data_IF_332625169285
#
_entry.id   IF_332625169285
#
_cell.length_a   1.000
_cell.length_b   1.000
_cell.length_c   1.000
_cell.angle_alpha   90.00
_cell.angle_beta   90.00
_cell.angle_gamma   90.00
#
_symmetry.space_group_name_H-M   'P 1'
#
loop_
_entity.id
_entity.type
_entity.pdbx_description
1 polymer ?
#
# COMPACT_ATOMS: atom_id res chain seq x y z
N UNK A 1 -29.69 -38.55 25.35
CA UNK A 1 -28.69 -39.03 23.71
C UNK A 1 -28.24 -37.50 23.23
N UNK A 2 -27.05 -37.16 23.49
CA UNK A 2 -26.14 -36.15 23.54
C UNK A 2 -25.76 -36.15 22.01
N UNK A 3 -25.81 -35.26 21.20
CA UNK A 3 -24.87 -35.52 20.08
C UNK A 3 -23.98 -34.11 19.77
N UNK A 4 -23.09 -34.84 20.26
CA UNK A 4 -21.37 -34.24 20.21
C UNK A 4 -20.80 -34.04 18.80
N UNK A 5 -21.25 -32.73 18.38
CA UNK A 5 -20.55 -32.34 16.96
C UNK A 5 -19.00 -32.37 16.75
N UNK A 6 -18.40 -33.39 16.81
CA UNK A 6 -16.69 -33.04 16.39
C UNK A 6 -16.46 -32.35 15.33
N UNK A 7 -16.10 -31.26 15.75
CA UNK A 7 -15.34 -30.34 14.18
C UNK A 7 -14.24 -30.94 14.25
N UNK A 8 -13.74 -31.48 12.68
CA UNK A 8 -12.67 -32.20 12.59
C UNK A 8 -11.36 -31.56 12.51
N UNK A 9 -10.70 -31.84 13.14
CA UNK A 9 -9.13 -31.16 13.41
C UNK A 9 -8.22 -30.56 12.39
N UNK A 10 -7.73 -29.50 12.39
CA UNK A 10 -7.00 -28.35 11.47
C UNK A 10 -6.48 -29.93 10.68
N UNK A 11 -6.67 -29.62 9.22
CA UNK A 11 -5.84 -29.64 8.41
C UNK A 11 -5.39 -29.03 7.74
N UNK A 12 -3.71 -29.23 8.11
CA UNK A 12 -2.52 -28.49 7.69
C UNK A 12 -2.83 -28.05 6.42
N UNK A 13 -2.89 -26.55 6.28
CA UNK A 13 -3.01 -26.32 4.98
C UNK A 13 -1.20 -25.60 3.62
N UNK A 14 -0.42 -25.69 5.14
CA UNK A 14 1.18 -25.20 5.16
C UNK A 14 1.79 -25.83 3.58
N UNK A 15 1.29 -26.77 2.63
CA UNK A 15 1.32 -26.80 1.34
C UNK A 15 0.43 -26.41 0.05
N UNK A 16 0.01 -25.60 0.68
CA UNK A 16 -1.53 -25.24 -1.05
C UNK A 16 -0.70 -23.87 -1.04
N UNK A 17 0.07 -22.96 -1.02
CA UNK A 17 0.37 -21.70 -1.56
C UNK A 17 2.17 -21.13 -1.64
N UNK A 18 2.95 -22.34 -2.24
CA UNK A 18 4.34 -22.10 -2.45
C UNK A 18 3.90 -21.82 -4.02
N UNK A 19 4.16 -20.90 -4.30
CA UNK A 19 4.57 -19.87 -5.18
C UNK A 19 6.00 -19.46 -5.08
N UNK A 20 7.13 -19.46 -6.24
CA UNK A 20 8.13 -18.81 -6.33
C UNK A 20 8.17 -17.56 -5.20
N UNK A 21 7.26 -16.54 -5.87
CA UNK A 21 7.33 -15.36 -4.91
C UNK A 21 7.15 -15.41 -3.41
N UNK A 22 6.18 -16.30 -2.68
CA UNK A 22 5.99 -16.42 -1.38
C UNK A 22 7.13 -17.15 -0.66
N UNK A 23 7.66 -18.11 -1.53
CA UNK A 23 9.10 -18.39 -1.45
C UNK A 23 10.43 -17.61 -1.23
N UNK A 24 10.27 -16.86 -1.63
CA UNK A 24 11.15 -15.19 -1.50
C UNK A 24 11.06 -14.73 -0.46
N UNK A 25 9.57 -14.44 0.20
CA UNK A 25 9.85 -14.30 1.59
C UNK A 25 9.77 -15.54 2.35
N UNK A 26 9.75 -16.39 2.48
CA UNK A 26 9.75 -17.69 3.23
C UNK A 26 11.04 -18.28 3.55
N UNK A 27 12.25 -17.83 2.94
CA UNK A 27 13.69 -18.18 2.76
C UNK A 27 14.40 -17.49 3.43
N UNK A 28 13.73 -15.83 4.18
CA UNK A 28 13.69 -14.98 4.62
C UNK A 28 13.39 -15.58 6.46
N UNK A 29 12.16 -16.64 6.03
CA UNK A 29 11.22 -17.36 7.45
C UNK A 29 11.87 -18.39 7.77
N UNK A 30 12.25 -19.25 6.98
CA UNK A 30 13.13 -20.87 7.34
C UNK A 30 13.81 -20.65 8.54
N UNK A 31 14.83 -19.53 8.68
CA UNK A 31 15.51 -19.80 9.96
C UNK A 31 15.09 -19.31 11.26
N UNK A 32 13.48 -19.07 11.26
CA UNK A 32 13.26 -18.62 12.08
C UNK A 32 11.84 -19.64 12.48
N UNK A 33 12.40 -20.89 13.97
CA UNK A 33 11.68 -21.75 14.54
C UNK A 33 10.00 -21.53 14.69
N UNK A 34 9.16 -22.22 13.69
CA UNK A 34 7.76 -21.62 13.88
C UNK A 34 7.00 -21.60 15.86
N UNK A 35 8.33 -22.57 16.41
CA UNK A 35 7.34 -22.92 17.82
C UNK A 35 8.10 -21.31 18.44
N UNK A 36 8.59 -20.49 18.29
CA UNK A 36 8.94 -19.02 18.54
C UNK A 36 7.90 -17.97 18.35
N UNK A 37 6.83 -18.09 17.56
CA UNK A 37 6.11 -16.78 17.52
C UNK A 37 4.92 -17.64 18.32
N UNK A 38 4.85 -16.84 19.13
CA UNK A 38 3.67 -16.72 19.95
C UNK A 38 3.15 -15.46 20.48
N UNK A 39 2.39 -14.66 19.48
CA UNK A 39 2.08 -13.55 19.90
C UNK A 39 0.81 -13.61 20.48
N UNK A 40 0.97 -12.13 21.43
CA UNK A 40 0.45 -11.80 22.91
C UNK A 40 -1.20 -12.36 22.23
N UNK A 41 -1.82 -11.30 21.00
CA UNK A 41 -2.82 -11.36 20.30
C UNK A 41 -3.10 -12.24 19.59
N UNK A 42 -4.40 -13.57 19.49
CA UNK A 42 -4.64 -14.53 18.59
C UNK A 42 -4.80 -13.70 17.21
N UNK A 43 -4.73 -15.04 16.53
CA UNK A 43 -4.74 -14.80 14.80
C UNK A 43 -6.79 -15.11 15.10
N UNK A 44 -7.69 -14.91 15.40
CA UNK A 44 -9.06 -14.74 15.25
C UNK A 44 -8.94 -13.37 14.70
N UNK A 45 -10.71 -13.48 14.43
CA UNK A 45 -11.52 -12.05 14.13
C UNK A 45 -11.51 -10.82 15.16
N UNK A 46 -11.14 -11.09 16.23
CA UNK A 46 -11.16 -9.77 17.43
C UNK A 46 -9.56 -9.45 17.28
N UNK A 47 -8.57 -10.42 17.40
CA UNK A 47 -7.44 -10.35 16.79
C UNK A 47 -6.57 -9.70 16.31
N UNK A 48 -7.05 -9.96 14.79
CA UNK A 48 -7.33 -8.90 13.72
C UNK A 48 -7.46 -7.41 13.57
N UNK A 49 -8.83 -7.68 14.17
CA UNK A 49 -9.74 -6.22 14.86
C UNK A 49 -8.80 -4.99 15.07
N UNK A 50 -7.67 -5.66 16.66
CA UNK A 50 -7.64 -5.02 17.27
C UNK A 50 -5.89 -4.07 16.22
N UNK A 51 -5.84 -5.30 15.87
CA UNK A 51 -4.36 -4.91 14.90
C UNK A 51 -4.53 -4.28 13.99
N UNK A 52 -5.97 -3.97 12.82
CA UNK A 52 -6.64 -2.99 12.28
C UNK A 52 -6.53 -1.17 12.80
N UNK A 53 -7.09 -1.82 14.00
CA UNK A 53 -7.20 -0.06 15.09
C UNK A 53 -6.04 0.10 15.27
N UNK A 54 -4.84 -0.69 16.01
CA UNK A 54 -3.64 -0.39 16.34
C UNK A 54 -3.09 0.39 14.88
N UNK A 55 -3.22 -0.06 14.00
CA UNK A 55 -2.28 0.29 12.76
C UNK A 55 -3.13 1.82 12.28
N UNK A 56 -4.43 2.05 12.45
CA UNK A 56 -5.14 3.62 12.08
C UNK A 56 -4.17 4.36 13.04
N UNK A 57 -4.29 4.01 14.74
CA UNK A 57 -4.04 4.63 16.33
C UNK A 57 -2.71 5.11 15.27
N UNK A 58 -1.87 4.55 15.23
CA UNK A 58 -0.39 4.66 15.11
C UNK A 58 0.00 5.67 13.92
N UNK A 59 -1.05 5.50 13.07
CA UNK A 59 -0.65 5.98 11.84
C UNK A 59 -1.01 7.92 12.17
N UNK A 60 -2.71 7.97 12.61
CA UNK A 60 -3.03 8.96 13.23
C UNK A 60 -2.64 10.32 14.03
N UNK A 61 -1.61 8.98 15.32
CA UNK A 61 -0.79 9.72 16.06
C UNK A 61 0.36 10.11 15.19
N UNK A 62 1.22 10.00 14.52
CA UNK A 62 2.23 9.94 13.72
C UNK A 62 2.05 11.30 12.89
N UNK A 63 1.15 10.96 12.51
CA UNK A 63 0.47 12.16 11.62
C UNK A 63 0.10 12.93 11.86
N UNK A 64 -0.34 13.38 13.65
CA UNK A 64 -0.75 13.93 14.65
C UNK A 64 0.39 14.76 14.70
N UNK A 65 1.72 14.19 15.63
CA UNK A 65 2.87 14.89 16.13
C UNK A 65 3.59 15.81 14.90
N UNK A 66 3.27 15.01 13.49
CA UNK A 66 3.71 15.79 12.39
C UNK A 66 3.00 17.72 12.39
N UNK A 67 2.08 17.52 12.62
CA UNK A 67 1.16 18.66 12.56
C UNK A 67 1.79 20.01 13.68
N UNK A 68 2.35 19.13 14.84
CA UNK A 68 2.84 20.35 15.43
C UNK A 68 3.68 21.35 15.34
N UNK A 69 5.06 21.33 14.56
CA UNK A 69 5.87 21.68 14.29
C UNK A 69 5.43 23.12 13.26
N UNK A 70 3.70 22.47 12.29
CA UNK A 70 3.23 23.31 11.20
C UNK A 70 3.21 24.71 11.47
N UNK A 71 3.30 24.98 12.85
CA UNK A 71 2.99 26.03 13.73
C UNK A 71 4.36 27.32 14.18
N UNK A 72 5.12 26.54 13.94
CA UNK A 72 6.86 27.48 13.39
C UNK A 72 6.98 27.70 12.35
N UNK A 73 6.21 27.36 11.12
CA UNK A 73 6.71 28.69 9.67
C UNK A 73 5.33 29.22 9.28
N UNK A 74 4.45 29.81 10.29
CA UNK A 74 3.75 30.18 9.63
C UNK A 74 4.10 31.75 9.64
N UNK A 75 3.78 32.17 8.43
CA UNK A 75 4.52 33.36 7.69
C UNK A 75 5.93 33.58 7.26
N UNK A 76 6.23 32.22 7.13
CA UNK A 76 7.36 32.63 5.38
C UNK A 76 6.89 32.25 3.99
N UNK A 77 7.65 32.67 3.54
CA UNK A 77 7.69 32.14 1.98
C UNK A 77 6.88 31.15 1.57
N UNK A 78 6.30 30.74 0.19
CA UNK A 78 5.62 30.04 0.05
C UNK A 78 7.05 28.83 -0.71
N UNK A 79 7.91 29.00 -0.88
CA UNK A 79 9.18 27.81 -1.19
C UNK A 79 9.83 27.38 0.00
N UNK A 80 9.92 28.40 0.92
CA UNK A 80 10.50 28.18 2.28
C UNK A 80 9.77 27.49 3.15
N UNK A 81 8.44 27.29 2.99
CA UNK A 81 7.23 26.29 3.61
C UNK A 81 7.27 25.15 3.10
N UNK A 82 7.21 24.98 2.01
CA UNK A 82 7.62 23.79 1.04
C UNK A 82 8.77 23.09 1.55
N UNK A 83 9.94 23.55 1.65
CA UNK A 83 10.84 22.99 1.87
C UNK A 83 11.14 22.58 3.64
N UNK A 84 10.45 23.34 4.55
CA UNK A 84 10.20 22.82 6.16
C UNK A 84 9.05 21.64 5.74
N UNK A 85 8.12 21.81 5.14
CA UNK A 85 7.04 20.58 4.91
C UNK A 85 7.73 19.35 4.44
N UNK A 86 8.44 19.20 3.64
CA UNK A 86 9.48 18.40 2.58
C UNK A 86 10.45 17.72 3.94
N UNK A 87 11.09 18.74 5.08
CA UNK A 87 11.93 18.14 5.63
C UNK A 87 11.59 17.24 7.00
N UNK A 88 10.27 17.84 7.20
CA UNK A 88 9.43 17.28 8.21
C UNK A 88 8.35 16.02 7.79
N UNK A 89 7.86 15.89 6.88
CA UNK A 89 7.32 14.65 6.34
C UNK A 89 8.16 13.21 6.62
N UNK A 90 9.77 13.22 6.78
CA UNK A 90 10.24 12.02 7.38
C UNK A 90 9.77 11.63 9.24
N UNK A 91 9.22 12.69 9.84
CA UNK A 91 8.65 12.27 10.94
C UNK A 91 7.78 11.00 11.12
N UNK A 92 6.96 11.04 10.16
CA UNK A 92 5.82 10.02 9.95
C UNK A 92 6.50 8.88 9.68
N UNK A 93 6.90 8.09 9.21
CA UNK A 93 7.67 6.96 8.73
C UNK A 93 8.50 6.98 9.98
N UNK A 94 9.06 7.59 10.41
CA UNK A 94 9.94 7.31 11.67
C UNK A 94 9.21 6.95 12.81
N UNK A 95 8.51 7.77 12.66
CA UNK A 95 7.06 7.06 14.27
C UNK A 95 6.19 6.08 13.67
N UNK A 96 6.27 5.76 12.28
CA UNK A 96 5.26 4.30 12.46
C UNK A 96 6.48 3.56 12.13
N UNK A 97 7.52 3.58 12.14
CA UNK A 97 8.14 2.56 11.92
C UNK A 97 9.02 2.26 13.30
N UNK A 98 8.96 3.10 14.28
CA UNK A 98 9.56 2.73 15.69
C UNK A 98 8.29 2.42 16.45
N UNK A 99 7.04 2.52 16.13
CA UNK A 99 5.94 1.81 16.48
C UNK A 99 5.54 0.65 16.21
N UNK A 100 5.79 -0.02 14.92
CA UNK A 100 5.58 -1.39 14.21
C UNK A 100 6.59 -2.17 14.75
N UNK A 101 8.19 -1.69 14.76
CA UNK A 101 9.32 -1.78 15.55
C UNK A 101 8.71 -2.56 17.00
N UNK A 102 8.43 -1.83 17.69
CA UNK A 102 7.92 -2.08 19.08
C UNK A 102 6.98 -2.92 19.15
N UNK A 103 5.78 -2.67 18.48
CA UNK A 103 4.61 -3.93 17.99
C UNK A 103 4.70 -5.08 17.67
N UNK A 104 5.88 -5.26 17.34
CA UNK A 104 6.50 -6.30 15.72
C UNK A 104 6.65 -7.55 17.35
N UNK A 105 8.29 -6.16 18.04
CA UNK A 105 8.98 -6.39 19.18
C UNK A 105 8.13 -7.37 20.52
N UNK A 106 7.24 -6.54 21.02
CA UNK A 106 6.57 -6.98 21.82
C UNK A 106 5.14 -7.27 21.96
N UNK A 107 4.67 -7.47 21.19
CA UNK A 107 3.09 -7.80 21.20
C UNK A 107 3.10 -9.09 19.84
N UNK A 108 3.38 -8.96 18.82
CA UNK A 108 4.29 -10.10 17.92
C UNK A 108 5.01 -10.86 18.54
N UNK A 109 5.88 -10.75 18.89
CA UNK A 109 7.30 -11.69 19.48
C UNK A 109 7.59 -11.82 18.11
N UNK A 110 8.01 -11.16 17.19
CA UNK A 110 8.58 -11.56 16.01
C UNK A 110 9.50 -10.63 15.08
N UNK A 111 10.36 -10.90 14.59
CA UNK A 111 11.28 -10.28 14.15
C UNK A 111 11.12 -9.01 12.90
N UNK A 112 11.26 -7.75 12.72
CA UNK A 112 10.87 -6.99 11.94
C UNK A 112 10.80 -7.26 10.02
N UNK A 113 12.03 -8.01 10.21
CA UNK A 113 12.40 -8.37 8.91
C UNK A 113 10.81 -9.23 8.34
N UNK A 114 10.07 -9.70 8.93
CA UNK A 114 8.96 -10.36 8.61
C UNK A 114 7.91 -9.29 7.57
N UNK A 115 7.83 -7.85 7.47
CA UNK A 115 7.16 -7.70 7.01
C UNK A 115 7.83 -6.97 5.82
N UNK A 116 9.18 -7.31 5.90
CA UNK A 116 9.83 -7.40 4.30
C UNK A 116 10.48 -5.69 4.30
N UNK A 117 10.49 -4.75 5.34
CA UNK A 117 11.21 -4.07 5.14
C UNK A 117 12.49 -4.24 5.21
N UNK A 118 13.60 -4.83 5.45
CA UNK A 118 14.70 -5.56 5.55
C UNK A 118 15.51 -5.82 4.30
N UNK A 119 14.68 -5.79 2.98
CA UNK A 119 14.81 -6.03 2.10
C UNK A 119 15.49 -4.79 1.22
N UNK A 120 16.59 -3.61 1.67
CA UNK A 120 16.57 -2.42 1.00
C UNK A 120 17.09 -2.61 -0.35
N UNK A 121 18.28 -3.19 -1.39
CA UNK A 121 18.03 -4.13 -2.47
C UNK A 121 16.52 -4.19 -3.03
N UNK A 122 15.62 -4.66 -2.66
CA UNK A 122 14.07 -4.91 -3.51
C UNK A 122 13.63 -3.49 -3.49
N UNK A 123 14.04 -2.41 -2.37
CA UNK A 123 13.28 -1.41 -2.04
C UNK A 123 13.35 -0.61 -3.35
N UNK A 124 14.17 -0.39 -3.98
CA UNK A 124 14.56 0.79 -5.27
C UNK A 124 13.95 -0.03 -6.27
N UNK A 125 13.82 -1.30 -6.68
CA UNK A 125 13.22 -1.92 -7.61
C UNK A 125 11.75 -2.50 -7.68
N UNK A 126 11.41 -2.23 -6.57
CA UNK A 126 9.69 -2.64 -5.67
C UNK A 126 9.33 -0.94 -6.30
N UNK A 127 9.83 0.14 -5.91
CA UNK A 127 9.20 1.42 -5.91
C UNK A 127 9.14 1.72 -7.39
N UNK A 128 10.15 1.33 -8.12
CA UNK A 128 10.43 2.39 -10.04
C UNK A 128 8.79 0.82 -10.27
N UNK A 129 9.35 -0.15 -10.26
CA UNK A 129 8.36 -1.73 -10.88
C UNK A 129 6.97 -0.88 -10.16
N UNK A 130 6.68 -0.85 -9.19
CA UNK A 130 5.13 -0.78 -8.78
C UNK A 130 4.76 0.50 -9.02
N UNK A 131 5.20 1.86 -9.28
CA UNK A 131 5.07 3.40 -9.69
C UNK A 131 5.03 3.20 -11.10
N UNK A 132 5.85 2.44 -12.07
CA UNK A 132 5.65 1.98 -13.45
C UNK A 132 4.06 1.67 -13.74
N UNK A 133 3.68 0.63 -12.89
CA UNK A 133 2.68 -0.41 -12.83
C UNK A 133 1.52 0.01 -12.13
N UNK A 134 1.55 1.33 -11.46
CA UNK A 134 0.42 2.02 -11.43
C UNK A 134 -0.33 3.31 -12.25
N UNK A 135 1.22 3.61 -12.82
CA UNK A 135 1.21 4.64 -13.95
C UNK A 135 0.33 4.50 -15.21
N UNK A 136 -0.36 3.32 -15.38
CA UNK A 136 -1.18 2.50 -16.33
C UNK A 136 -2.68 3.07 -15.74
N UNK A 137 -3.21 2.05 -14.60
CA UNK A 137 -4.31 2.50 -14.69
C UNK A 137 -4.63 4.31 -14.81
N UNK A 138 -3.84 4.83 -13.81
CA UNK A 138 -3.68 6.35 -13.76
C UNK A 138 -3.80 7.20 -14.80
N UNK A 139 -2.92 6.56 -15.67
CA UNK A 139 -2.98 7.66 -17.09
C UNK A 139 -4.55 7.36 -17.97
N UNK A 140 -4.66 6.21 -18.08
CA UNK A 140 -6.17 5.34 -18.85
C UNK A 140 -7.42 6.30 -17.91
N UNK A 141 -7.05 6.16 -16.75
CA UNK A 141 -8.48 6.96 -15.75
C UNK A 141 -8.35 8.54 -15.80
N UNK A 142 -7.16 8.79 -16.14
CA UNK A 142 -7.50 10.36 -16.40
C UNK A 142 -7.76 10.57 -18.04
N UNK A 143 -7.45 10.00 -19.10
CA UNK A 143 -8.12 10.02 -20.79
C UNK A 143 -9.50 9.98 -20.14
N UNK A 144 -10.37 9.01 -19.43
CA UNK A 144 -12.03 8.72 -19.22
C UNK A 144 -12.23 9.95 -18.60
N UNK A 145 -11.46 10.37 -17.46
CA UNK A 145 -12.18 11.91 -17.15
C UNK A 145 -11.89 13.13 -18.14
N UNK A 146 -10.87 13.27 -18.62
CA UNK A 146 -10.73 13.83 -19.52
C UNK A 146 -11.90 13.75 -20.49
N UNK A 147 -12.07 12.72 -21.22
CA UNK A 147 -13.53 12.73 -22.17
C UNK A 147 -14.63 12.89 -21.70
N UNK A 148 -15.06 12.55 -20.35
CA UNK A 148 -16.08 12.44 -19.75
C UNK A 148 -16.48 14.20 -19.18
N UNK A 149 -15.37 14.99 -18.90
CA UNK A 149 -15.40 16.96 -18.43
C UNK A 149 -15.01 17.45 -19.56
N UNK A 150 -15.32 17.00 -20.84
CA UNK A 150 -15.49 18.09 -21.90
C UNK A 150 -14.23 18.29 -22.54
N UNK A 151 -13.07 17.48 -22.52
CA UNK A 151 -11.98 17.53 -23.41
C UNK A 151 -10.85 17.90 -21.96
N UNK A 152 -9.62 17.84 -22.56
CA UNK A 152 -8.63 18.50 -22.10
C UNK A 152 -8.25 19.75 -22.21
N UNK A 153 -8.58 20.67 -20.85
CA UNK A 153 -8.10 22.14 -20.98
C UNK A 153 -6.72 22.22 -21.44
N UNK A 154 -6.65 22.75 -22.37
CA UNK A 154 -5.02 23.05 -22.24
C UNK A 154 -4.57 23.93 -21.09
N UNK A 155 -3.71 22.91 -20.05
CA UNK A 155 -2.92 23.13 -19.28
C UNK A 155 -2.51 24.80 -18.93
N UNK A 156 -2.66 25.40 -17.97
CA UNK A 156 -2.21 26.31 -17.83
C UNK A 156 -0.97 27.40 -18.51
N UNK A 157 -0.94 27.96 -19.20
CA UNK A 157 0.02 27.88 -19.88
C UNK A 157 1.27 28.01 -19.34
N UNK A 158 2.31 27.48 -19.95
CA UNK A 158 3.86 27.06 -19.07
C UNK A 158 3.92 28.15 -17.76
N UNK A 159 4.49 27.94 -16.86
CA UNK A 159 4.11 29.43 -16.44
C UNK A 159 5.75 30.27 -16.91
N UNK A 160 5.23 31.25 -17.28
CA UNK A 160 5.82 32.12 -18.35
C UNK A 160 6.95 32.75 -17.41
N UNK A 161 8.18 32.42 -17.57
CA UNK A 161 9.51 33.21 -17.09
C UNK A 161 9.64 33.80 -15.66
N UNK A 162 8.66 32.91 -15.05
CA UNK A 162 8.43 33.76 -12.99
C UNK A 162 9.26 32.88 -12.14
N UNK A 163 9.33 31.32 -12.54
CA UNK A 163 9.77 30.45 -11.57
C UNK A 163 11.45 30.37 -11.61
N UNK A 164 11.88 30.28 -10.22
CA UNK A 164 12.89 30.08 -10.06
C UNK A 164 13.49 28.39 -10.37
N UNK A 165 14.54 28.11 -10.63
CA UNK A 165 15.21 26.77 -10.87
C UNK A 165 15.03 25.83 -9.78
N UNK A 166 15.36 26.95 -8.46
CA UNK A 166 15.35 26.48 -6.71
C UNK A 166 13.72 25.79 -6.44
N UNK A 167 12.72 26.99 -7.05
CA UNK A 167 11.53 26.76 -6.88
C UNK A 167 10.69 25.36 -7.42
N UNK A 168 10.77 25.13 -8.38
CA UNK A 168 11.13 24.09 -9.20
C UNK A 168 11.79 22.55 -8.78
N UNK A 169 13.00 22.90 -8.28
CA UNK A 169 13.70 21.62 -7.48
C UNK A 169 13.13 21.63 -6.31
N UNK A 170 12.35 22.36 -5.56
CA UNK A 170 12.08 22.44 -4.16
C UNK A 170 10.15 21.85 -4.57
N UNK A 171 9.91 22.05 -4.95
CA UNK A 171 8.63 21.63 -5.75
C UNK A 171 8.61 20.14 -6.31
N UNK A 172 9.61 19.78 -7.17
CA UNK A 172 9.44 18.18 -7.29
C UNK A 172 10.22 17.38 -6.08
N UNK A 173 10.86 18.08 -5.54
CA UNK A 173 11.14 17.21 -3.78
C UNK A 173 10.13 17.25 -2.99
N UNK A 174 9.11 17.85 -2.92
CA UNK A 174 8.14 17.81 -2.13
C UNK A 174 6.83 17.26 -2.34
N UNK A 175 6.86 16.56 -4.34
CA UNK A 175 5.85 15.79 -4.48
C UNK A 175 6.42 14.70 -4.45
N UNK A 176 7.58 14.28 -4.46
CA UNK A 176 8.33 12.83 -4.14
C UNK A 176 8.36 12.46 -2.72
N UNK A 177 8.94 13.50 -1.79
CA UNK A 177 9.32 13.02 -0.75
C UNK A 177 7.76 12.35 -0.08
N UNK A 178 6.59 13.56 -0.29
CA UNK A 178 4.99 13.43 0.06
C UNK A 178 4.16 12.11 -0.51
N UNK A 179 4.55 11.87 -1.87
CA UNK A 179 4.49 10.35 -2.67
C UNK A 179 4.70 9.00 -1.80
N UNK A 180 5.86 9.38 -1.40
CA UNK A 180 6.55 7.88 -1.20
C UNK A 180 7.27 8.02 0.10
N UNK A 181 7.43 8.87 0.98
CA UNK A 181 7.93 9.08 2.58
C UNK A 181 6.79 9.32 2.71
N UNK A 182 5.93 10.03 2.76
CA UNK A 182 4.72 10.53 3.92
C UNK A 182 3.95 9.81 3.70
N UNK A 183 3.37 9.07 2.62
CA UNK A 183 2.11 8.24 2.16
C UNK A 183 2.46 7.00 2.00
N UNK A 184 3.28 6.37 0.94
CA UNK A 184 3.58 5.51 0.35
C UNK A 184 3.86 4.30 1.33
N UNK A 185 5.68 4.66 1.63
CA UNK A 185 5.98 3.82 2.58
C UNK A 185 5.40 3.56 3.96
N UNK A 186 5.03 4.58 5.19
CA UNK A 186 4.29 4.39 6.14
C UNK A 186 3.20 3.73 6.10
N UNK A 187 2.26 3.70 5.61
CA UNK A 187 1.07 3.33 5.33
C UNK A 187 1.37 1.89 4.97
N UNK A 188 1.95 1.27 3.53
CA UNK A 188 1.88 -0.04 2.95
C UNK A 188 3.12 -0.73 4.03
N UNK A 189 4.17 0.04 5.11
CA UNK A 189 4.65 -0.71 5.80
C UNK A 189 3.63 -1.32 7.18
N UNK A 190 2.28 -0.63 7.36
CA UNK A 190 1.68 -1.05 8.14
C UNK A 190 0.48 -1.91 7.67
N UNK A 191 0.13 -2.31 6.29
CA UNK A 191 -0.99 -2.59 6.12
C UNK A 191 -0.39 -4.28 5.21
N UNK A 192 0.80 -3.84 4.08
CA UNK A 192 1.06 -4.79 3.59
C UNK A 192 2.57 -5.27 3.93
N UNK A 193 3.46 -4.44 5.18
CA UNK A 193 4.39 -5.10 5.42
C UNK A 193 3.83 -6.04 6.70
N UNK A 194 3.73 -5.23 7.70
CA UNK A 194 2.98 -6.10 9.43
C UNK A 194 1.73 -6.26 9.04
N UNK A 195 0.47 -6.27 8.85
CA UNK A 195 -0.66 -6.41 8.75
C UNK A 195 -0.86 -7.95 7.97
N UNK A 196 0.01 -7.61 6.97
CA UNK A 196 -0.45 -8.96 5.68
C UNK A 196 1.07 -10.04 6.24
N UNK A 197 1.64 -9.67 6.60
CA UNK A 197 2.74 -10.94 7.17
C UNK A 197 2.30 -11.95 8.26
N UNK A 198 1.33 -11.21 9.05
CA UNK A 198 0.33 -12.14 10.66
C UNK A 198 0.03 -13.17 9.92
N UNK A 199 -0.58 -12.76 8.38
CA UNK A 199 -2.14 -13.58 8.16
C UNK A 199 -1.26 -14.24 6.43
N UNK A 200 -0.06 -14.11 5.91
CA UNK A 200 0.20 -14.75 4.68
C UNK A 200 0.19 -15.87 4.58
N UNK A 201 -0.05 -16.80 5.21
CA UNK A 201 -0.49 -18.74 5.28
C UNK A 201 -1.87 -18.46 4.17
N UNK A 202 -2.52 -17.24 4.32
CA UNK A 202 -3.67 -17.30 4.16
C UNK A 202 -3.91 -16.18 3.38
N UNK A 203 -3.55 -16.30 1.79
CA UNK A 203 -3.05 -15.52 0.88
C UNK A 203 -5.12 -14.54 0.50
N UNK A 204 -5.59 -14.91 0.26
CA UNK A 204 -6.86 -14.09 0.20
C UNK A 204 -7.36 -13.54 1.57
N UNK A 205 -7.24 -14.02 2.96
CA UNK A 205 -7.32 -13.07 3.89
C UNK A 205 -6.60 -12.03 4.19
N UNK A 206 -4.99 -12.48 3.98
CA UNK A 206 -3.90 -11.04 3.74
C UNK A 206 -4.45 -10.21 2.67
N UNK A 207 -4.52 -10.92 1.95
CA UNK A 207 -5.70 -9.61 0.87
C UNK A 207 -6.72 -8.58 1.31
N UNK A 208 -7.61 -9.37 1.63
CA UNK A 208 -8.91 -8.49 1.92
C UNK A 208 -9.06 -7.91 3.19
N UNK A 209 -8.60 -8.76 4.09
CA UNK A 209 -8.14 -7.69 5.43
C UNK A 209 -7.70 -6.32 5.63
N UNK A 210 -6.07 -6.45 5.20
CA UNK A 210 -5.20 -5.20 5.07
C UNK A 210 -6.06 -4.27 3.85
N UNK A 211 -6.80 -4.54 2.99
CA UNK A 211 -7.73 -3.51 2.10
C UNK A 211 -8.56 -3.12 2.67
N UNK A 212 -9.52 -3.57 3.22
CA UNK A 212 -10.16 -3.43 4.24
C UNK A 212 -10.27 -2.39 5.60
N UNK A 213 -8.66 -2.79 6.35
CA UNK A 213 -8.12 -2.29 7.40
C UNK A 213 -7.61 -0.77 6.75
N UNK A 214 -7.42 -0.70 5.73
CA UNK A 214 -6.81 0.43 4.84
C UNK A 214 -8.04 1.37 4.65
N UNK A 215 -8.68 1.04 4.03
CA UNK A 215 -9.85 1.63 3.95
C UNK A 215 -10.16 2.42 5.28
N UNK A 216 -10.12 1.92 6.05
CA UNK A 216 -10.75 2.38 7.90
C UNK A 216 -9.87 3.78 7.80
N UNK A 217 -8.71 4.09 7.86
CA UNK A 217 -8.33 5.18 8.13
C UNK A 217 -8.52 6.10 6.81
N UNK A 218 -8.94 5.78 6.06
CA UNK A 218 -9.99 6.89 5.05
C UNK A 218 -10.88 7.35 5.08
N UNK A 219 -11.34 6.92 6.30
CA UNK A 219 -12.67 7.57 6.51
C UNK A 219 -12.23 8.76 7.58
N UNK A 220 -11.38 8.77 7.96
CA UNK A 220 -10.79 10.50 8.20
C UNK A 220 -10.03 11.13 7.57
N UNK A 221 -10.11 11.12 6.21
CA UNK A 221 -9.02 11.59 5.57
C UNK A 221 -10.25 12.71 4.85
N UNK A 222 -8.93 13.81 3.79
CA UNK A 222 -10.12 15.00 3.26
C UNK A 222 -9.45 14.63 1.95
N UNK A 223 -10.53 14.54 0.75
CA UNK A 223 -10.25 14.41 -0.30
C UNK A 223 -11.18 15.38 -0.93
N UNK A 224 -11.87 16.83 -0.16
CA UNK A 224 -12.84 17.59 -0.65
C UNK A 224 -14.18 17.23 -0.22
N UNK A 225 -14.28 16.19 0.43
CA UNK A 225 -15.58 15.85 0.67
C UNK A 225 -16.49 16.53 1.41
N UNK A 226 -17.76 17.21 1.11
CA UNK A 226 -18.57 18.00 1.60
C UNK A 226 -20.06 17.60 2.75
N UNK A 227 -20.30 15.80 2.15
CA UNK A 227 -21.08 14.76 3.03
C UNK A 227 -20.85 13.72 2.94
N UNK A 228 -21.42 13.34 3.90
CA UNK A 228 -21.51 11.57 4.01
C UNK A 228 -21.45 10.74 2.74
N UNK A 229 -22.32 11.24 1.58
CA UNK A 229 -22.42 10.29 0.78
C UNK A 229 -20.89 10.53 -0.30
N UNK A 230 -20.46 11.83 0.02
CA UNK A 230 -19.07 11.67 -0.86
C UNK A 230 -18.04 11.19 0.00
N UNK A 231 -18.19 11.45 1.25
CA UNK A 231 -16.97 10.38 2.19
C UNK A 231 -17.41 8.99 1.59
N UNK A 232 -18.27 8.59 1.48
CA UNK A 232 -18.40 7.30 1.36
C UNK A 232 -17.89 6.71 0.08
N UNK A 233 -17.84 7.54 -1.06
CA UNK A 233 -17.79 7.30 -2.83
C UNK A 233 -16.34 8.01 -2.92
N UNK A 234 -15.96 8.44 -2.00
CA UNK A 234 -14.58 8.52 -1.82
C UNK A 234 -13.42 7.13 -1.33
N UNK A 235 -14.40 6.63 -0.80
CA UNK A 235 -13.75 5.16 -0.25
C UNK A 235 -13.31 3.90 -1.30
N UNK A 236 -13.91 4.48 -2.33
CA UNK A 236 -13.76 3.76 -4.38
C UNK A 236 -12.17 3.89 -4.47
N UNK A 237 -11.66 5.13 -4.23
CA UNK A 237 -10.15 5.66 -4.30
C UNK A 237 -9.28 4.30 -3.54
N UNK A 238 -9.74 4.69 -2.32
CA UNK A 238 -8.43 3.34 -1.57
C UNK A 238 -8.77 1.90 -1.57
N UNK A 239 -10.05 2.01 -1.73
CA UNK A 239 -10.43 0.48 -1.86
C UNK A 239 -9.30 0.01 -3.10
N UNK A 240 -9.52 0.74 -4.43
CA UNK A 240 -8.41 0.71 -5.48
C UNK A 240 -7.07 0.62 -5.19
N UNK A 241 -6.43 1.42 -4.18
CA UNK A 241 -5.59 1.40 -4.17
C UNK A 241 -4.64 0.10 -3.37
N UNK A 242 -5.73 0.13 -2.34
CA UNK A 242 -5.73 -1.25 -1.53
C UNK A 242 -5.52 -2.33 -2.24
N UNK A 243 -6.85 -2.83 -2.92
CA UNK A 243 -6.56 -3.97 -3.89
C UNK A 243 -5.65 -4.02 -4.84
N UNK A 244 -4.82 -3.01 -5.58
CA UNK A 244 -3.77 -3.10 -6.60
C UNK A 244 -2.60 -3.37 -5.69
N UNK A 245 -2.53 -2.55 -4.66
CA UNK A 245 -0.81 -2.71 -3.73
C UNK A 245 -1.28 -4.75 -2.36
N UNK A 246 -2.30 -4.87 -2.83
CA UNK A 246 -2.55 -6.21 -2.32
C UNK A 246 -2.03 -7.43 -3.50
N UNK A 247 -2.98 -7.07 -4.59
CA UNK A 247 -2.35 -7.98 -5.19
C UNK A 247 -0.62 -8.15 -6.19
N UNK A 248 -0.27 -7.07 -6.28
CA UNK A 248 0.60 -7.05 -6.46
C UNK A 248 1.79 -7.44 -5.36
N UNK A 249 1.45 -7.24 -3.85
CA UNK A 249 2.51 -8.73 -2.92
C UNK A 249 2.14 -9.52 -3.50
N UNK A 250 1.20 -10.22 -3.27
CA UNK A 250 1.05 -11.53 -3.52
C UNK A 250 1.77 -12.02 -5.27
N UNK A 251 1.46 -11.24 -6.44
CA UNK A 251 2.28 -11.58 -7.30
C UNK A 251 3.83 -11.72 -6.81
N UNK A 252 4.24 -10.17 -6.50
CA UNK A 252 5.89 -10.14 -6.47
C UNK A 252 6.62 -10.76 -5.15
N UNK A 253 5.63 -10.96 -4.03
CA UNK A 253 6.33 -11.08 -3.05
C UNK A 253 6.92 -10.31 -2.03
N UNK A 254 6.87 -8.35 -2.20
CA UNK A 254 7.61 -7.81 -1.68
C UNK A 254 6.56 -6.38 -1.37
N UNK A 255 6.30 -5.64 0.04
CA UNK A 255 5.88 -4.41 0.45
C UNK A 255 6.35 -3.52 -0.52
N UNK A 256 7.55 -3.55 -1.05
CA UNK A 256 7.87 -2.51 -1.78
C UNK A 256 7.57 -2.08 -3.12
N UNK A 257 6.61 -3.34 -4.07
CA UNK A 257 5.81 -3.05 -5.04
C UNK A 257 4.37 -2.06 -4.81
N UNK A 258 4.08 -2.51 -3.18
CA UNK A 258 3.12 -1.96 -2.86
C UNK A 258 3.19 -0.29 -2.35
N UNK A 259 4.03 -0.40 -1.99
CA UNK A 259 4.76 1.27 -1.54
C UNK A 259 5.23 2.15 -2.81
N UNK A 260 5.50 1.13 -4.20
CA UNK A 260 5.46 1.83 -5.39
C UNK A 260 4.56 2.21 -6.02
N UNK A 261 3.53 1.40 -6.05
CA UNK A 261 2.13 1.76 -6.45
C UNK A 261 1.61 2.58 -5.96
N UNK A 262 1.42 2.67 -4.45
CA UNK A 262 0.88 3.78 -3.93
C UNK A 262 1.57 5.02 -3.49
N UNK A 263 2.80 5.18 -3.94
CA UNK A 263 3.45 6.24 -3.87
C UNK A 263 3.32 6.76 -5.39
N UNK A 264 3.77 5.99 -6.24
CA UNK A 264 3.48 5.98 -7.51
C UNK A 264 1.99 6.46 -8.10
N UNK A 265 1.10 5.92 -7.21
CA UNK A 265 -0.63 7.01 -7.60
C UNK A 265 -0.68 7.78 -7.34
N UNK A 266 0.21 8.56 -5.98
CA UNK A 266 -0.02 10.12 -5.48
C UNK A 266 1.14 11.30 -6.97
N UNK A 267 2.15 10.35 -6.90
CA UNK A 267 3.32 11.34 -8.03
C UNK A 267 2.36 11.06 -9.31
N UNK A 268 1.78 10.06 -9.79
CA UNK A 268 0.84 10.48 -10.99
C UNK A 268 -0.17 11.45 -11.16
N UNK A 269 -0.63 11.22 -10.09
CA UNK A 269 -2.20 12.43 -9.35
C UNK A 269 -1.11 13.85 -9.39
N UNK A 270 -0.39 13.98 -9.19
CA UNK A 270 0.70 15.10 -9.53
C UNK A 270 1.15 16.04 -10.47
N UNK A 271 1.78 15.02 -11.17
CA UNK A 271 2.33 14.55 -12.70
C UNK A 271 0.71 15.46 -13.88
N UNK A 272 0.16 14.54 -13.82
CA UNK A 272 -1.36 14.22 -14.40
C UNK A 272 -1.87 15.79 -14.11
N UNK A 273 -1.99 16.19 -12.68
CA UNK A 273 -2.62 17.64 -12.48
C UNK A 273 -2.01 18.94 -13.30
N UNK A 274 -0.36 18.54 -13.49
CA UNK A 274 -0.21 19.83 -13.85
C UNK A 274 0.06 19.48 -15.27
N UNK A 275 0.18 18.41 -15.96
CA UNK A 275 0.69 18.23 -17.40
C UNK A 275 -1.03 18.55 -18.05
N UNK A 276 -2.22 17.72 -17.51
CA UNK A 276 -3.34 17.73 -18.03
C UNK A 276 -4.27 18.09 -17.01
N UNK A 277 -4.88 19.21 -16.62
CA UNK A 277 -5.79 19.78 -15.51
C UNK A 277 -7.08 19.60 -15.66
N UNK A 278 -7.12 17.85 -14.73
CA UNK A 278 -9.09 18.05 -14.30
C UNK A 278 -9.65 18.49 -13.35
N UNK A 279 -10.48 18.27 -12.99
CA UNK A 279 -11.35 18.53 -11.72
C UNK A 279 -11.56 17.52 -11.02
N UNK A 280 -10.62 17.25 -10.01
CA UNK A 280 -10.52 16.38 -8.68
C UNK A 280 -11.90 16.33 -8.42
N UNK A 281 -12.50 15.45 -7.61
CA UNK A 281 -13.69 14.95 -7.33
C UNK A 281 -14.48 13.71 -7.16
N UNK A 282 -15.86 13.54 -7.01
CA UNK A 282 -16.75 12.38 -6.82
C UNK A 282 -16.16 11.63 -7.97
N UNK A 283 -15.95 12.25 -9.62
CA UNK A 283 -16.07 11.51 -11.03
C UNK A 283 -14.42 10.53 -10.67
N UNK A 284 -13.12 11.99 -10.71
CA UNK A 284 -12.00 11.02 -10.11
C UNK A 284 -11.83 10.36 -9.24
N UNK A 285 -12.04 10.20 -7.84
CA UNK A 285 -12.64 9.04 -7.01
C UNK A 285 -12.58 7.68 -7.48
N UNK A 286 -13.94 7.83 -8.40
CA UNK A 286 -14.40 6.68 -8.75
C UNK A 286 -13.63 5.93 -9.96
N UNK A 287 -13.48 6.80 -10.93
CA UNK A 287 -12.55 6.49 -12.02
C UNK A 287 -11.34 6.05 -11.52
N UNK A 288 -10.84 6.65 -11.34
CA UNK A 288 -9.16 6.59 -10.87
C UNK A 288 -8.82 5.01 -9.65
N UNK A 289 -9.93 5.26 -9.10
CA UNK A 289 -10.52 4.00 -7.54
C UNK A 289 -10.65 3.00 -8.64
N UNK A 290 -11.94 2.56 -9.60
CA UNK A 290 -11.84 1.41 -10.49
C UNK A 290 -10.84 1.39 -11.65
N UNK A 291 -10.50 2.12 -11.94
CA UNK A 291 -9.04 1.79 -12.82
C UNK A 291 -8.17 0.66 -11.96
N UNK A 292 -8.11 1.47 -10.89
CA UNK A 292 -6.82 0.31 -10.09
C UNK A 292 -7.38 -1.20 -9.61
N UNK A 293 -8.82 -1.15 -9.08
CA UNK A 293 -9.32 -2.13 -9.22
C UNK A 293 -9.36 -3.10 -10.54
N UNK A 294 -9.68 -2.68 -11.41
CA UNK A 294 -9.68 -3.27 -12.48
C UNK A 294 -8.03 -4.28 -12.74
N UNK A 295 -7.04 -3.18 -12.42
CA UNK A 295 -5.67 -3.61 -12.48
C UNK A 295 -5.01 -4.56 -11.49
N UNK A 296 -5.58 -4.79 -10.53
CA UNK A 296 -5.53 -5.40 -9.14
C UNK A 296 -5.89 -7.14 -9.76
N UNK A 297 -7.70 -6.47 -10.38
CA UNK A 297 -8.35 -8.17 -10.40
C UNK A 297 -7.37 -8.65 -11.98
N UNK A 298 -6.95 -7.78 -12.95
CA UNK A 298 -5.74 -9.17 -13.89
C UNK A 298 -4.60 -9.56 -12.98
N UNK A 299 -4.16 -8.71 -12.49
CA UNK A 299 -2.95 -9.39 -11.52
C UNK A 299 -3.07 -10.20 -10.65
N UNK A 300 -4.38 -10.78 -10.18
CA UNK A 300 -4.84 -11.72 -9.37
C UNK A 300 -5.02 -12.57 -10.11
N UNK A 301 -5.97 -12.44 -11.51
CA UNK A 301 -6.49 -13.66 -12.77
C UNK A 301 -4.66 -14.04 -12.96
N UNK A 302 -3.90 -13.04 -13.27
CA UNK A 302 -1.98 -13.39 -13.36
C UNK A 302 -1.55 -14.54 -12.03
N UNK A 303 -1.60 -14.15 -11.46
CA UNK A 303 -0.97 -14.66 -10.04
C UNK A 303 -1.69 -16.28 -9.82
N UNK A 304 -3.20 -16.11 -10.25
CA UNK A 304 -4.11 -17.12 -9.85
C UNK A 304 -3.37 -18.53 -11.01
N UNK A 305 -2.87 -18.15 -12.25
CA UNK A 305 -2.51 -18.75 -13.32
C UNK A 305 -1.22 -19.54 -12.77
N UNK A 306 -0.18 -18.87 -12.18
CA UNK A 306 1.08 -19.19 -12.30
C UNK A 306 1.21 -20.61 -11.56
N UNK A 307 2.12 -22.07 -12.30
CA UNK A 307 1.57 -23.02 -12.10
C UNK A 307 2.18 -23.18 -10.71
N UNK A 308 1.50 -23.99 -10.17
CA UNK A 308 2.17 -24.66 -8.63
C UNK A 308 2.94 -25.36 -9.08
N UNK A 309 4.22 -25.51 -7.96
CA UNK A 309 5.42 -26.24 -7.91
C UNK A 309 5.28 -27.86 -8.13
N UNK A 310 4.38 -27.94 -7.16
CA UNK A 310 3.37 -29.33 -7.63
C UNK A 310 3.62 -30.03 -8.58
N UNK A 311 3.08 -29.00 -9.39
CA UNK A 311 2.58 -29.56 -11.37
C UNK A 311 3.68 -29.37 -11.96
N UNK A 312 5.37 -28.33 -11.59
CA UNK A 312 6.21 -28.65 -11.85
C UNK A 312 7.03 -29.70 -11.29
N UNK A 313 6.86 -30.22 -10.34
CA UNK A 313 7.75 -31.54 -9.95
C UNK A 313 7.11 -32.52 -10.87
N UNK A 314 5.55 -32.53 -10.68
CA UNK A 314 4.76 -33.69 -11.36
C UNK A 314 5.25 -33.95 -12.97
N UNK A 315 5.84 -32.70 -13.16
CA UNK A 315 6.17 -32.71 -14.95
C UNK A 315 7.49 -33.07 -14.77
N UNK A 316 8.72 -32.73 -13.80
CA UNK A 316 9.74 -32.87 -14.17
C UNK A 316 10.12 -34.55 -13.94
N UNK A 317 9.23 -34.88 -13.13
CA UNK A 317 9.87 -36.32 -13.06
C UNK A 317 9.04 -37.54 -13.91
N UNK A 318 8.13 -37.30 -14.72
CA UNK A 318 7.47 -37.85 -15.81
C UNK A 318 8.83 -37.64 -17.04
N UNK A 319 9.14 -36.45 -17.40
CA UNK A 319 9.66 -36.53 -18.26
C UNK A 319 11.14 -36.74 -18.34
N UNK A 320 11.75 -37.30 -17.09
CA UNK A 320 13.04 -38.17 -16.67
C UNK A 320 12.98 -39.96 -16.98
N UNK A 321 11.58 -40.83 -16.91
CA UNK A 321 10.52 -41.25 -16.81
C UNK A 321 10.49 -41.91 -18.60
N UNK A 322 10.93 -41.08 -19.29
CA UNK A 322 10.96 -41.43 -20.77
C UNK A 322 12.21 -41.42 -21.51
#
# INVERSE_FOLDING_TARGET
MTLVMSFPARRDCRGRWNTPSLRAMNVQASEIDPQHLRPLLPLNWWGLFLRAIAATVILMAANMARSIPARWYSGVGEETRLAYNTAWFVLTPVLVFLAVWAWMRWVERAPLRLTGVAGGRRAVSGMLGGSALVACPMVVGWFVLAAVGGGLNSGPETPGGGETAVGVAVGVAYVLVRAYVLQGFPEELLYRGWLFSIVRDRPWVAFWFTTFSFMIIHLASAGGQQNVVERLVYLVLPLGMGMLAGAVVLWRGSMWWAVGTHGGMHLMLAVLTVAYPVELGTASWLVLGLAQVIMAAVILALWHRQPREQDREGFRVRAEDM
#
